data_IF_318014891784
#
_entry.id   IF_318014891784
#
_cell.length_a   1.000
_cell.length_b   1.000
_cell.length_c   1.000
_cell.angle_alpha   90.00
_cell.angle_beta   90.00
_cell.angle_gamma   90.00
#
_symmetry.space_group_name_H-M   'P 1'
#
loop_
_entity.id
_entity.type
_entity.pdbx_description
1 polymer ?
#
# COMPACT_ATOMS: atom_id res chain seq x y z
N UNK A 1 8.59 65.73 38.02
CA UNK A 1 7.07 65.03 37.98
C UNK A 1 6.54 64.68 36.80
N UNK A 2 7.08 64.12 35.80
CA UNK A 2 6.36 63.50 34.45
C UNK A 2 5.86 62.11 34.66
N UNK A 3 4.99 61.29 34.47
CA UNK A 3 3.22 60.64 34.46
C UNK A 3 4.60 59.40 33.83
N UNK A 4 4.59 58.11 34.52
CA UNK A 4 5.16 56.91 33.70
C UNK A 4 3.29 56.49 33.16
N UNK A 5 3.23 56.35 31.87
CA UNK A 5 2.36 55.82 31.45
C UNK A 5 2.38 53.86 31.27
N UNK A 6 2.00 53.39 32.08
CA UNK A 6 1.96 52.07 31.74
C UNK A 6 0.95 51.59 30.75
N UNK A 7 1.33 51.76 29.81
CA UNK A 7 0.53 50.41 28.86
C UNK A 7 0.63 49.25 29.51
N UNK A 8 -1.13 48.29 29.85
CA UNK A 8 -1.04 47.62 29.64
C UNK A 8 -0.99 46.67 28.67
N UNK A 9 -0.01 45.68 28.75
CA UNK A 9 0.35 44.80 27.82
C UNK A 9 -1.21 43.47 27.90
N UNK A 10 -1.95 43.77 27.37
CA UNK A 10 -2.67 42.55 26.67
C UNK A 10 -2.76 41.52 26.55
N UNK A 11 -2.72 40.66 27.43
CA UNK A 11 -1.95 39.32 27.04
C UNK A 11 -3.33 38.25 26.41
N UNK A 12 -3.90 38.43 25.69
CA UNK A 12 -5.12 38.11 25.40
C UNK A 12 -4.91 36.69 24.57
N UNK A 13 -4.97 35.54 25.54
CA UNK A 13 -5.48 34.16 25.61
C UNK A 13 -5.31 33.64 23.59
N UNK A 14 -4.46 32.88 24.27
CA UNK A 14 -3.86 31.49 23.41
C UNK A 14 -5.21 30.55 22.71
N UNK A 15 -5.59 31.18 21.86
CA UNK A 15 -6.27 30.13 21.11
C UNK A 15 -5.22 29.27 20.17
N UNK A 16 -4.31 28.56 20.93
CA UNK A 16 -3.82 27.48 19.42
C UNK A 16 -4.75 26.55 19.29
N UNK A 17 -5.75 26.60 18.25
CA UNK A 17 -6.53 26.33 17.53
C UNK A 17 -5.59 24.89 16.60
N UNK A 18 -5.72 24.14 17.32
CA UNK A 18 -5.26 22.28 16.70
C UNK A 18 -4.59 22.74 15.30
N UNK A 19 -3.26 22.28 15.54
CA UNK A 19 -2.64 21.67 14.29
C UNK A 19 -3.44 21.04 13.21
N UNK A 20 -4.10 22.24 12.56
CA UNK A 20 -5.01 21.45 11.08
C UNK A 20 -3.72 20.74 9.93
N UNK A 21 -3.22 19.36 10.25
CA UNK A 21 -2.13 19.28 9.42
C UNK A 21 -2.63 18.15 8.78
N UNK A 22 -4.43 18.26 9.01
CA UNK A 22 -4.95 17.47 7.09
C UNK A 22 -6.66 17.99 7.79
N UNK A 23 -6.74 18.50 7.02
CA UNK A 23 -8.29 18.95 6.97
C UNK A 23 -9.10 17.66 6.60
N UNK A 24 -10.22 17.43 7.73
CA UNK A 24 -11.15 16.77 8.00
C UNK A 24 -11.92 16.34 6.66
N UNK A 25 -11.71 16.87 6.04
CA UNK A 25 -12.52 17.09 4.42
C UNK A 25 -11.49 15.91 3.19
N UNK A 26 -10.17 16.13 3.90
CA UNK A 26 -9.07 15.41 2.63
C UNK A 26 -9.62 13.44 3.12
N UNK A 27 -9.20 13.32 4.51
CA UNK A 27 -9.37 12.26 5.22
C UNK A 27 -10.60 11.48 4.99
N UNK A 28 -11.54 11.83 5.04
CA UNK A 28 -13.25 11.26 4.68
C UNK A 28 -13.09 11.50 2.96
N UNK A 29 -13.05 12.06 2.49
CA UNK A 29 -12.91 11.92 0.97
C UNK A 29 -11.86 10.89 0.21
N UNK A 30 -10.64 10.86 1.09
CA UNK A 30 -9.63 9.69 0.79
C UNK A 30 -10.51 8.10 1.26
N UNK A 31 -10.64 8.53 2.46
CA UNK A 31 -11.29 6.94 3.26
C UNK A 31 -12.23 6.43 2.17
N UNK A 32 -13.45 7.79 1.64
CA UNK A 32 -14.75 7.56 0.75
C UNK A 32 -14.20 6.57 -0.45
N UNK A 33 -12.98 7.21 -1.34
CA UNK A 33 -12.41 6.62 -2.17
C UNK A 33 -11.98 5.38 -2.04
N UNK A 34 -11.08 4.99 -1.24
CA UNK A 34 -10.62 3.96 -0.51
C UNK A 34 -11.67 2.92 -0.64
N UNK A 35 -12.46 2.90 0.09
CA UNK A 35 -13.93 1.86 0.14
C UNK A 35 -14.27 1.70 -0.86
N UNK A 36 -14.46 2.90 -1.66
CA UNK A 36 -15.05 2.36 -3.39
C UNK A 36 -14.29 1.68 -3.96
N UNK A 37 -12.72 2.20 -4.17
CA UNK A 37 -12.24 0.91 -4.70
C UNK A 37 -11.54 -0.42 -3.90
N UNK A 38 -11.87 -0.55 -2.65
CA UNK A 38 -12.36 -1.68 -1.88
C UNK A 38 -13.61 -2.80 -2.61
N UNK A 39 -14.91 -2.23 -2.94
CA UNK A 39 -15.82 -2.75 -3.40
C UNK A 39 -15.62 -3.19 -4.53
N UNK A 40 -14.80 -2.02 -5.61
CA UNK A 40 -14.49 -2.85 -7.07
C UNK A 40 -13.50 -3.72 -7.09
N UNK A 41 -12.61 -3.77 -5.61
CA UNK A 41 -11.91 -5.31 -5.79
C UNK A 41 -12.50 -6.18 -5.48
N UNK A 42 -13.48 -5.94 -4.91
CA UNK A 42 -14.18 -6.98 -4.47
C UNK A 42 -15.60 -7.83 -5.43
N UNK A 43 -15.67 -6.94 -6.10
CA UNK A 43 -16.78 -7.26 -7.62
C UNK A 43 -15.97 -7.38 -8.46
N UNK A 44 -14.59 -7.22 -8.73
CA UNK A 44 -13.43 -7.70 -9.71
C UNK A 44 -13.35 -9.21 -9.08
N UNK A 45 -12.97 -9.68 -7.93
CA UNK A 45 -12.78 -11.31 -7.67
C UNK A 45 -14.01 -11.73 -8.35
N UNK A 46 -15.05 -11.20 -8.51
CA UNK A 46 -16.47 -12.23 -8.23
C UNK A 46 -16.62 -12.25 -9.68
N UNK A 47 -15.78 -11.94 -10.86
CA UNK A 47 -15.58 -11.97 -12.09
C UNK A 47 -14.97 -12.67 -12.65
N UNK A 48 -14.79 -13.95 -13.05
CA UNK A 48 -13.71 -14.81 -13.77
C UNK A 48 -13.23 -14.65 -14.81
N UNK A 49 -12.42 -13.77 -15.21
CA UNK A 49 -11.66 -13.60 -16.24
C UNK A 49 -10.23 -14.31 -16.84
N UNK A 50 -10.02 -15.47 -16.18
CA UNK A 50 -9.18 -16.54 -15.59
C UNK A 50 -8.11 -15.67 -14.72
N UNK A 51 -7.11 -16.95 -14.56
CA UNK A 51 -6.51 -16.90 -13.14
C UNK A 51 -5.33 -15.73 -13.65
N UNK A 52 -4.79 -15.38 -14.38
CA UNK A 52 -4.05 -14.13 -14.98
C UNK A 52 -4.19 -13.02 -15.24
N UNK A 53 -5.60 -13.09 -15.41
CA UNK A 53 -5.67 -11.81 -15.81
C UNK A 53 -6.47 -11.60 -14.47
N UNK A 54 -7.60 -11.89 -13.65
CA UNK A 54 -7.69 -11.52 -12.39
C UNK A 54 -6.95 -11.27 -11.23
N UNK A 55 -5.76 -12.33 -11.44
CA UNK A 55 -4.55 -11.57 -11.17
C UNK A 55 -3.94 -9.93 -11.54
N UNK A 56 -3.75 -9.78 -12.74
CA UNK A 56 -3.46 -8.18 -13.27
C UNK A 56 -3.67 -7.25 -13.10
N UNK A 57 -5.21 -7.60 -12.62
CA UNK A 57 -6.02 -6.83 -12.31
C UNK A 57 -6.67 -5.96 -11.34
N UNK A 58 -6.69 -7.14 -10.15
CA UNK A 58 -6.07 -6.89 -8.56
C UNK A 58 -5.35 -6.27 -8.10
N UNK A 59 -3.75 -6.82 -8.99
CA UNK A 59 -2.10 -5.69 -8.91
C UNK A 59 -2.88 -4.40 -9.64
N UNK A 60 -3.20 -4.22 -9.97
CA UNK A 60 -3.51 -3.08 -10.92
C UNK A 60 -4.46 -1.68 -9.90
N UNK A 61 -5.51 -2.36 -9.63
CA UNK A 61 -6.31 -1.74 -8.87
C UNK A 61 -5.75 -1.50 -7.35
N UNK A 62 -4.49 -2.64 -6.58
CA UNK A 62 -3.98 -2.48 -5.66
C UNK A 62 -2.94 -1.28 -5.58
N UNK A 63 -1.98 -0.91 -7.20
CA UNK A 63 -1.56 0.28 -7.13
C UNK A 63 -2.02 1.04 -7.51
N UNK A 64 -3.13 1.38 -7.72
CA UNK A 64 -3.77 2.92 -7.61
C UNK A 64 -4.08 3.18 -6.20
N UNK A 65 -4.89 2.11 -5.12
CA UNK A 65 -5.24 2.26 -3.74
C UNK A 65 -3.54 2.60 -2.95
N UNK A 66 -2.98 2.23 -3.51
CA UNK A 66 -1.46 2.69 -2.72
C UNK A 66 -1.37 3.87 -3.19
N UNK A 67 -1.72 4.37 -5.14
CA UNK A 67 -0.90 5.74 -4.87
C UNK A 67 -2.05 6.54 -4.11
N UNK A 68 -3.37 6.51 -3.89
CA UNK A 68 -4.35 7.66 -3.24
C UNK A 68 -4.23 7.37 -1.81
N UNK A 69 -3.67 6.18 -1.17
CA UNK A 69 -2.80 6.31 0.10
C UNK A 69 -1.88 7.50 0.28
N UNK A 70 -0.57 7.25 -0.67
CA UNK A 70 0.69 7.69 -0.23
C UNK A 70 0.42 9.14 -0.65
N UNK A 71 -0.50 9.50 -1.82
CA UNK A 71 -0.48 11.17 -2.30
C UNK A 71 -1.34 11.64 -1.09
N UNK A 72 -2.60 11.56 -0.57
CA UNK A 72 -3.16 12.16 0.16
C UNK A 72 -3.20 11.73 1.91
N UNK A 73 -2.61 10.93 2.41
CA UNK A 73 -2.68 10.20 3.78
C UNK A 73 -1.16 10.31 4.29
N UNK A 74 -0.07 9.79 3.54
CA UNK A 74 1.03 10.60 3.77
C UNK A 74 1.69 11.67 3.91
N UNK A 75 0.89 12.80 2.96
CA UNK A 75 0.60 14.30 2.92
C UNK A 75 1.66 14.59 1.79
N UNK A 76 2.33 13.51 0.87
CA UNK A 76 2.94 13.54 -0.32
C UNK A 76 2.81 15.10 -0.94
N UNK A 77 1.38 15.45 -1.11
CA UNK A 77 0.94 16.46 -1.90
C UNK A 77 1.48 17.90 -1.19
N UNK A 78 1.81 17.85 -0.12
CA UNK A 78 2.00 19.15 0.67
C UNK A 78 3.15 19.01 1.60
N UNK A 79 3.78 17.71 1.71
CA UNK A 79 5.26 18.00 1.77
C UNK A 79 6.23 17.69 1.05
N UNK A 80 7.53 18.51 1.57
CA UNK A 80 8.90 18.16 0.62
C UNK A 80 9.27 16.92 -0.06
N UNK A 81 9.80 17.69 -1.48
CA UNK A 81 9.70 17.01 -2.44
C UNK A 81 10.57 15.62 -2.25
N UNK A 82 11.83 15.58 -0.65
CA UNK A 82 12.82 14.88 -0.40
C UNK A 82 11.50 13.64 -0.05
N UNK A 83 10.43 13.53 0.54
CA UNK A 83 9.58 12.54 0.67
C UNK A 83 9.23 11.92 -0.54
N UNK A 84 8.62 12.44 -1.62
CA UNK A 84 8.20 12.21 -3.05
C UNK A 84 9.40 11.19 -3.42
N UNK A 85 10.74 11.91 -3.29
CA UNK A 85 12.33 10.98 -3.97
C UNK A 85 12.14 9.67 -3.43
N UNK A 86 12.37 9.69 -2.22
CA UNK A 86 12.48 8.50 -0.99
C UNK A 86 11.35 7.47 -1.80
N UNK A 87 9.97 7.80 -1.50
CA UNK A 87 8.82 7.13 -2.00
C UNK A 87 8.84 6.71 -3.33
N UNK A 88 8.94 7.15 -4.60
CA UNK A 88 9.46 7.27 -5.40
C UNK A 88 10.21 6.06 -5.59
N UNK A 89 11.19 6.15 -5.23
CA UNK A 89 12.60 5.12 -4.85
C UNK A 89 12.09 3.70 -4.67
N UNK A 90 11.12 3.86 -3.81
CA UNK A 90 10.94 2.60 -2.77
C UNK A 90 9.71 1.52 -3.80
N UNK A 91 8.53 2.36 -4.55
CA UNK A 91 8.01 1.73 -5.46
C UNK A 91 8.88 1.24 -6.51
N UNK A 92 9.74 1.83 -6.83
CA UNK A 92 10.92 1.43 -8.20
C UNK A 92 11.06 0.48 -8.25
N UNK A 93 11.95 -0.01 -6.59
CA UNK A 93 12.80 -1.24 -6.04
C UNK A 93 11.39 -2.00 -5.97
N UNK A 94 10.28 -1.63 -5.55
CA UNK A 94 9.18 -2.85 -5.60
C UNK A 94 8.74 -3.89 -6.60
N UNK A 95 8.65 -2.81 -7.37
CA UNK A 95 8.33 -2.85 -8.96
C UNK A 95 9.36 -3.43 -9.53
N UNK A 96 10.36 -3.40 -9.81
CA UNK A 96 11.55 -4.13 -9.63
C UNK A 96 11.78 -5.73 -9.20
N UNK A 97 11.34 -5.93 -7.83
CA UNK A 97 11.46 -6.86 -7.24
C UNK A 97 10.27 -7.77 -7.45
N UNK A 98 9.36 -7.57 -7.50
CA UNK A 98 8.13 -7.79 -7.77
C UNK A 98 8.19 -8.91 -9.27
N UNK A 99 8.31 -7.75 -10.38
CA UNK A 99 9.00 -8.40 -11.59
C UNK A 99 9.87 -9.22 -11.90
N UNK A 100 11.10 -8.73 -11.16
CA UNK A 100 11.79 -10.46 -11.37
C UNK A 100 10.84 -11.32 -10.48
N UNK A 101 10.73 -11.47 -9.20
CA UNK A 101 10.02 -12.41 -8.34
C UNK A 101 8.98 -13.17 -9.53
N UNK A 102 8.05 -12.79 -10.45
CA UNK A 102 7.24 -12.95 -11.47
C UNK A 102 7.96 -13.70 -12.85
N UNK A 103 8.78 -13.20 -12.86
CA UNK A 103 10.21 -13.68 -13.97
C UNK A 103 10.52 -14.97 -13.73
N UNK A 104 11.47 -14.85 -12.30
CA UNK A 104 11.37 -16.27 -11.26
C UNK A 104 10.59 -17.29 -11.18
N UNK A 105 9.11 -17.08 -10.51
CA UNK A 105 8.40 -17.94 -10.77
C UNK A 105 8.41 -18.82 -11.89
N UNK A 106 8.15 -18.17 -13.53
CA UNK A 106 7.80 -18.50 -14.82
C UNK A 106 8.77 -19.22 -15.29
N UNK A 107 9.70 -18.84 -14.98
CA UNK A 107 11.06 -19.66 -15.01
C UNK A 107 11.17 -21.46 -13.98
N UNK A 108 10.76 -21.47 -12.92
CA UNK A 108 11.11 -22.88 -11.58
C UNK A 108 9.58 -23.21 -12.01
N UNK A 109 8.58 -22.94 -12.53
CA UNK A 109 6.89 -23.67 -13.07
C UNK A 109 7.53 -24.65 -13.43
N UNK A 110 8.13 -25.16 -14.82
CA UNK A 110 8.51 -25.91 -15.52
C UNK A 110 9.40 -27.08 -15.00
N UNK A 111 10.24 -26.52 -14.08
CA UNK A 111 11.00 -27.49 -12.73
C UNK A 111 10.75 -27.88 -11.94
N UNK A 112 9.15 -27.73 -11.43
CA UNK A 112 8.62 -28.32 -9.98
C UNK A 112 8.34 -29.74 -10.42
N UNK A 113 8.90 -30.74 -9.49
CA UNK A 113 9.02 -31.93 -9.45
C UNK A 113 7.64 -32.37 -8.71
N UNK A 114 6.90 -31.34 -7.96
CA UNK A 114 5.89 -31.20 -7.35
C UNK A 114 4.38 -31.05 -8.52
N UNK A 115 4.24 -31.95 -8.97
CA UNK A 115 2.78 -31.71 -9.93
C UNK A 115 1.49 -32.40 -9.04
N UNK A 116 0.72 -31.88 -8.46
CA UNK A 116 -0.37 -31.92 -7.99
C UNK A 116 -1.23 -33.26 -8.68
N UNK A 117 -0.89 -33.20 -9.80
CA UNK A 117 -1.60 -34.12 -10.81
C UNK A 117 -1.08 -35.34 -11.24
N UNK A 118 0.28 -35.35 -11.01
CA UNK A 118 1.76 -36.03 -11.20
C UNK A 118 2.54 -36.18 -10.56
N UNK A 119 2.54 -36.39 -9.28
CA UNK A 119 3.39 -36.69 -7.89
C UNK A 119 4.42 -37.40 -7.85
N UNK A 120 5.32 -36.98 -7.80
CA UNK A 120 6.75 -37.83 -8.42
C UNK A 120 6.61 -39.38 -7.67
N UNK A 121 7.01 -40.04 -8.31
CA UNK A 121 7.20 -41.46 -7.29
C UNK A 121 7.68 -41.54 -6.22
N UNK A 122 7.02 -41.89 -5.56
CA UNK A 122 7.54 -42.09 -3.69
C UNK A 122 9.13 -42.69 -3.67
N UNK A 123 10.12 -41.58 -3.17
CA UNK A 123 11.12 -41.92 -2.96
C UNK A 123 10.99 -43.87 -2.38
N UNK A 124 11.80 -44.84 -3.25
CA UNK A 124 11.92 -46.25 -2.38
C UNK A 124 12.95 -46.27 -1.70
N UNK A 125 12.31 -45.97 -0.61
CA UNK A 125 12.89 -46.05 0.77
C UNK A 125 12.87 -47.70 1.40
N UNK A 126 13.49 -48.12 2.30
CA UNK A 126 13.16 -49.22 2.99
C UNK A 126 11.07 -48.86 3.68
N UNK A 127 10.42 -49.73 3.13
CA UNK A 127 9.39 -49.73 3.49
C UNK A 127 8.81 -49.66 5.64
N UNK A 128 8.38 -48.28 6.04
CA UNK A 128 8.75 -47.88 7.40
C UNK A 128 8.25 -49.76 8.29
N UNK A 129 9.05 -49.91 8.94
CA UNK A 129 8.91 -51.19 10.19
C UNK A 129 8.11 -50.40 10.69
N UNK A 130 7.16 -50.93 10.84
CA UNK A 130 5.74 -51.11 12.05
C UNK A 130 6.79 -51.76 12.99
N UNK A 131 7.04 -50.86 13.96
CA UNK A 131 7.73 -50.75 15.39
C UNK A 131 6.71 -50.71 16.33
#
# INVERSE_FOLDING_TARGET
MATQHHDADDHGDAHHGIAHTASIKVLLGTGGSLLFLTIVTVLATRVDFGANINLALAMFIAVIKATLVVLFFMHLKYDKIFHSVVFLSAILAAALFVGFTLMDTGQYQHTNIWDPDSPPPAPIGPRPVSG
#
